data_IF_705440637100
#
_entry.id   IF_705440637100
#
_cell.length_a   1.000
_cell.length_b   1.000
_cell.length_c   1.000
_cell.angle_alpha   90.00
_cell.angle_beta   90.00
_cell.angle_gamma   90.00
#
_symmetry.space_group_name_H-M   'P 1'
#
loop_
_entity.id
_entity.type
_entity.pdbx_description
1 polymer ?
#
# COMPACT_ATOMS: atom_id res chain seq x y z
N UNK A 1 6.86 3.04 9.29
CA UNK A 1 6.75 3.19 7.50
C UNK A 1 5.14 2.50 7.18
N UNK A 2 4.80 3.11 5.87
CA UNK A 2 3.78 2.93 5.57
C UNK A 2 3.72 2.06 4.01
N UNK A 3 3.53 1.11 3.56
CA UNK A 3 3.60 0.53 2.20
C UNK A 3 2.06 0.60 1.86
N UNK A 4 1.98 0.87 0.36
CA UNK A 4 0.66 0.41 -0.26
C UNK A 4 1.11 -0.30 -1.62
N UNK A 5 -0.01 -1.40 -1.75
CA UNK A 5 0.33 -2.35 -3.21
C UNK A 5 -0.96 -1.85 -3.67
N UNK A 6 -1.14 -1.95 -4.93
CA UNK A 6 -2.15 -2.27 -6.29
C UNK A 6 -2.38 -4.06 -6.18
N UNK A 7 -3.44 -3.87 -6.26
CA UNK A 7 -4.21 -5.43 -6.12
C UNK A 7 -5.16 -5.14 -7.60
N UNK A 8 -5.29 -6.46 -8.00
CA UNK A 8 -6.69 -6.78 -9.01
C UNK A 8 -7.29 -8.41 -8.51
N UNK A 9 -8.26 -8.06 -7.50
CA UNK A 9 -8.16 -9.32 -6.75
C UNK A 9 -9.01 -8.77 -5.65
N UNK A 10 -9.87 -9.91 -5.22
CA UNK A 10 -10.13 -9.61 -3.48
C UNK A 10 -9.81 -9.48 -2.31
N UNK A 11 -10.35 -9.61 -1.22
CA UNK A 11 -9.81 -9.17 0.23
C UNK A 11 -8.53 -9.99 0.29
N UNK A 12 -9.45 -11.62 -0.16
CA UNK A 12 -8.28 -12.86 0.36
C UNK A 12 -6.96 -12.91 -0.32
N UNK A 13 -7.10 -12.50 -1.78
CA UNK A 13 -5.90 -12.10 -2.20
C UNK A 13 -5.14 -11.12 -1.76
N UNK A 14 -5.15 -9.87 -1.09
CA UNK A 14 -4.89 -8.82 -0.31
C UNK A 14 -4.47 -9.35 1.06
N UNK A 15 -5.00 -9.96 2.05
CA UNK A 15 -4.41 -10.98 2.87
C UNK A 15 -3.20 -11.34 2.65
N UNK A 16 -3.23 -12.20 1.37
CA UNK A 16 -2.25 -13.42 0.99
C UNK A 16 -0.65 -12.34 0.55
N UNK A 17 -1.42 -11.23 0.34
CA UNK A 17 -0.03 -10.32 -0.17
C UNK A 17 0.80 -9.13 1.06
N UNK A 18 0.20 -9.59 2.89
CA UNK A 18 0.96 -8.17 3.17
C UNK A 18 2.08 -9.22 4.11
N UNK A 19 2.30 -10.87 4.20
CA UNK A 19 3.51 -11.57 4.48
C UNK A 19 4.79 -11.21 3.16
N UNK A 20 4.13 -11.56 1.89
CA UNK A 20 5.39 -11.18 1.37
C UNK A 20 5.87 -9.98 1.23
N UNK A 21 4.91 -8.76 1.18
CA UNK A 21 5.03 -7.47 0.95
C UNK A 21 6.19 -7.25 2.20
N UNK A 22 5.85 -7.29 3.37
CA UNK A 22 6.50 -6.83 4.34
C UNK A 22 8.03 -7.59 4.81
N UNK A 23 7.87 -9.58 4.31
CA UNK A 23 9.11 -9.71 4.17
C UNK A 23 10.51 -9.42 3.17
N UNK A 24 9.60 -8.96 1.86
CA UNK A 24 10.52 -8.46 1.35
C UNK A 24 11.26 -7.22 1.60
N UNK A 25 10.18 -5.91 1.43
CA UNK A 25 10.83 -4.64 2.17
C UNK A 25 11.71 -4.86 3.67
N UNK A 26 11.64 -5.93 4.73
CA UNK A 26 12.92 -5.98 5.85
C UNK A 26 13.98 -6.38 4.90
N UNK A 27 13.91 -7.80 4.45
CA UNK A 27 15.35 -8.36 3.65
C UNK A 27 15.77 -7.35 2.47
N UNK A 28 15.37 -6.54 1.98
CA UNK A 28 15.81 -5.95 0.71
C UNK A 28 16.52 -4.08 0.95
N UNK A 29 15.35 -3.88 1.70
CA UNK A 29 15.50 -2.63 2.28
C UNK A 29 16.62 -2.49 3.83
N UNK A 30 16.15 -3.39 4.83
CA UNK A 30 16.60 -3.61 6.10
C UNK A 30 15.66 -2.24 6.91
N UNK A 31 14.35 -2.32 6.62
CA UNK A 31 13.00 -1.30 7.29
C UNK A 31 11.53 -2.26 7.78
N UNK A 32 11.16 -1.53 8.83
CA UNK A 32 10.40 -2.69 9.51
C UNK A 32 8.89 -1.95 8.43
N UNK A 33 7.77 -2.90 8.33
CA UNK A 33 6.78 -1.96 7.47
C UNK A 33 5.58 -2.24 9.14
N UNK A 34 5.02 -1.06 9.43
CA UNK A 34 3.80 -0.76 10.26
C UNK A 34 2.85 -1.13 10.14
N UNK A 35 2.58 -0.65 8.85
CA UNK A 35 1.42 -0.60 7.95
C UNK A 35 1.06 -1.31 6.36
N UNK A 36 0.52 -1.33 6.18
CA UNK A 36 0.51 -2.58 4.62
C UNK A 36 -1.05 -2.15 4.30
N UNK A 37 -1.59 -1.34 3.33
CA UNK A 37 -2.33 -0.70 2.40
C UNK A 37 -2.87 -1.85 1.17
N UNK A 38 -3.44 -2.62 1.03
CA UNK A 38 -4.15 -3.07 -0.37
C UNK A 38 -5.08 -2.36 -0.64
N UNK A 39 -4.63 -1.73 -1.99
CA UNK A 39 -5.55 -1.20 -3.29
C UNK A 39 -6.10 -1.40 -4.21
N UNK A 40 -7.06 -1.33 -5.11
CA UNK A 40 -7.16 -1.42 -6.54
C UNK A 40 -6.51 -0.87 -7.24
N UNK A 41 -6.20 -1.27 -8.77
CA UNK A 41 -5.43 -1.05 -9.07
C UNK A 41 -5.74 0.39 -9.65
N UNK A 42 -4.89 1.40 -9.62
CA UNK A 42 -5.03 3.11 -10.89
C UNK A 42 -5.30 3.39 -9.23
N UNK A 43 -5.47 3.31 -8.08
CA UNK A 43 -5.59 4.22 -6.84
C UNK A 43 -4.05 5.02 -6.30
N UNK A 44 -3.28 4.68 -6.98
CA UNK A 44 -1.84 5.33 -6.86
C UNK A 44 -1.92 5.86 -7.85
N UNK A 45 -2.07 7.93 -8.09
CA UNK A 45 -1.86 8.58 -9.09
C UNK A 45 -0.09 8.59 -9.67
N UNK A 46 -0.67 8.64 -10.82
CA UNK A 46 0.46 8.91 -11.68
C UNK A 46 0.67 10.69 -12.40
N UNK A 47 1.33 11.46 -12.22
CA UNK A 47 1.30 12.66 -13.13
C UNK A 47 1.55 12.62 -14.15
N UNK A 48 1.49 13.46 -15.06
CA UNK A 48 2.16 13.63 -16.91
C UNK A 48 3.35 13.14 -16.87
N UNK A 49 4.58 13.26 -15.92
CA UNK A 49 5.81 12.94 -15.85
C UNK A 49 6.03 11.11 -15.63
N UNK A 50 4.92 10.89 -15.30
CA UNK A 50 5.01 9.21 -14.52
C UNK A 50 5.68 9.08 -12.89
N UNK A 51 5.18 10.10 -12.28
CA UNK A 51 6.02 10.21 -11.09
C UNK A 51 4.51 10.08 -10.22
N UNK A 52 4.68 8.96 -9.21
CA UNK A 52 3.62 8.29 -8.26
C UNK A 52 3.48 9.70 -7.69
N UNK A 53 2.44 10.19 -7.44
CA UNK A 53 1.86 11.15 -6.42
C UNK A 53 1.34 10.81 -5.37
N UNK A 54 2.88 10.76 -4.16
CA UNK A 54 2.89 10.03 -3.08
C UNK A 54 2.34 11.25 -1.97
N UNK A 55 2.48 12.49 -1.97
CA UNK A 55 1.84 13.38 -1.07
C UNK A 55 0.09 13.20 -1.05
N UNK A 56 -0.08 13.25 -2.45
CA UNK A 56 -1.70 13.27 -2.80
C UNK A 56 -2.43 11.62 -1.96
N UNK A 57 -1.15 10.49 -2.39
CA UNK A 57 -1.78 9.38 -1.92
C UNK A 57 -1.85 9.17 -0.01
N UNK A 58 -0.99 9.88 0.73
CA UNK A 58 -0.71 9.99 2.02
C UNK A 58 -1.82 10.82 2.33
N UNK A 59 -2.48 11.89 1.90
CA UNK A 59 -3.45 13.22 2.04
C UNK A 59 -4.82 12.58 2.34
N UNK A 60 -4.93 11.77 1.08
CA UNK A 60 -6.05 10.52 0.89
C UNK A 60 -6.16 9.56 2.10
N UNK A 61 -5.02 8.30 2.55
CA UNK A 61 -4.86 8.27 3.67
C UNK A 61 -4.89 8.55 4.94
N UNK A 62 -4.75 9.75 5.25
CA UNK A 62 -4.65 10.43 6.30
C UNK A 62 -6.18 10.90 6.79
N UNK A 63 -6.80 11.60 5.23
CA UNK A 63 -8.17 12.14 5.77
C UNK A 63 -8.82 10.98 5.57
N UNK A 64 -8.65 9.65 5.61
CA UNK A 64 -10.31 8.58 5.17
C UNK A 64 -10.35 8.72 4.18
N UNK A 65 -9.92 9.18 3.13
CA UNK A 65 -10.59 9.44 1.49
C UNK A 65 -10.10 8.05 0.94
N UNK A 66 -9.00 6.99 1.16
CA UNK A 66 -9.11 5.93 0.56
C UNK A 66 -9.98 4.68 0.75
N UNK A 67 -10.04 4.32 0.26
CA UNK A 67 -10.68 3.38 0.05
C UNK A 67 -10.12 1.67 -0.50
N UNK A 68 -9.74 1.23 0.52
CA UNK A 68 -8.23 0.04 0.61
C UNK A 68 -9.24 -0.92 0.48
N UNK A 69 -8.90 -2.01 0.33
CA UNK A 69 -9.31 -3.36 0.01
C UNK A 69 -9.13 -3.98 1.13
N UNK A 70 -8.12 -4.01 2.05
CA UNK A 70 -7.61 -4.45 3.22
C UNK A 70 -6.46 -3.48 3.63
N UNK A 71 -6.00 -3.32 5.03
CA UNK A 71 -5.45 -2.14 5.85
C UNK A 71 -4.51 -3.66 6.86
N UNK A 72 -3.84 -3.99 6.89
CA UNK A 72 -2.83 -4.30 8.07
C UNK A 72 -1.96 -3.53 8.93
N UNK A 73 -2.27 -3.61 10.00
CA UNK A 73 -1.50 -3.10 10.74
C UNK A 73 -0.55 -3.89 11.74
N UNK A 74 0.86 -3.90 11.42
CA UNK A 74 2.10 -5.08 12.20
C UNK A 74 2.36 -4.26 13.33
N UNK A 75 1.64 -4.66 14.49
CA UNK A 75 2.22 -4.23 15.81
C UNK A 75 3.96 -5.25 16.23
#
# INVERSE_FOLDING_TARGET
>A
MVVVVELVGEESDALNLVHPVTASVLREHQLIVGVVVVTDRGTVRIDLHGEKQRILLRDSFVNDKLDPIYVSYNM
#
